data_IF_304870102358
#
_entry.id   IF_304870102358
#
_cell.length_a   1.000
_cell.length_b   1.000
_cell.length_c   1.000
_cell.angle_alpha   90.00
_cell.angle_beta   90.00
_cell.angle_gamma   90.00
#
_symmetry.space_group_name_H-M   'P 1'
#
loop_
_entity.id
_entity.type
_entity.pdbx_description
1 polymer ?
#
# COMPACT_ATOMS: atom_id res chain seq x y z
N UNK A 1 6.53 -2.54 7.71
CA UNK A 1 7.86 -2.22 8.87
C UNK A 1 8.88 -1.85 8.53
N UNK A 2 10.14 -1.09 8.85
CA UNK A 2 10.82 -0.43 8.40
C UNK A 2 12.11 -1.21 8.53
N UNK A 3 12.93 -1.70 7.58
CA UNK A 3 14.35 -2.24 7.84
C UNK A 3 15.33 -1.57 8.52
N UNK A 4 15.80 -2.51 9.49
CA UNK A 4 17.21 -1.31 10.22
C UNK A 4 18.13 -1.96 9.33
N UNK A 5 19.13 -0.59 9.16
CA UNK A 5 20.29 -1.21 7.83
C UNK A 5 21.49 -2.08 8.70
N UNK A 6 21.16 -3.15 9.79
CA UNK A 6 21.60 -4.06 9.88
C UNK A 6 21.07 -5.71 9.53
N UNK A 7 21.82 -5.87 8.47
CA UNK A 7 21.49 -7.21 8.34
C UNK A 7 22.79 -8.54 8.75
N UNK A 8 22.76 -9.19 9.21
CA UNK A 8 23.54 -9.99 9.79
C UNK A 8 23.39 -11.54 9.00
N UNK A 9 24.91 -11.62 8.32
CA UNK A 9 24.93 -12.92 7.52
C UNK A 9 26.16 -13.73 8.30
N UNK A 10 25.32 -14.86 8.48
CA UNK A 10 26.14 -16.47 9.03
C UNK A 10 26.11 -17.33 8.63
N UNK A 11 26.73 -18.05 7.86
CA UNK A 11 26.17 -19.45 7.99
C UNK A 11 25.91 -19.36 6.17
N UNK A 12 25.61 -18.32 5.25
CA UNK A 12 25.10 -18.17 4.23
C UNK A 12 23.78 -17.53 4.39
N UNK A 13 23.13 -17.10 5.13
CA UNK A 13 21.92 -16.90 5.93
C UNK A 13 22.04 -15.03 6.03
N UNK A 14 21.16 -14.29 5.65
CA UNK A 14 21.04 -12.91 5.57
C UNK A 14 19.67 -13.01 6.98
N UNK A 15 20.13 -12.04 8.06
CA UNK A 15 19.23 -11.59 8.87
C UNK A 15 18.41 -10.57 9.00
N UNK A 16 17.28 -10.13 8.57
CA UNK A 16 17.13 -8.92 8.39
C UNK A 16 16.09 -8.52 9.69
N UNK A 17 16.86 -7.45 10.38
CA UNK A 17 15.62 -6.87 11.59
C UNK A 17 15.29 -5.59 11.11
N UNK A 18 13.68 -5.55 11.27
CA UNK A 18 12.75 -4.50 11.67
C UNK A 18 12.53 -3.51 12.65
N UNK A 19 12.46 -2.23 12.56
CA UNK A 19 11.65 -1.55 13.28
C UNK A 19 10.52 -1.99 14.33
N UNK A 20 10.29 -1.86 15.51
CA UNK A 20 8.90 -2.38 15.85
C UNK A 20 7.68 -1.46 15.30
N UNK A 21 6.90 -2.17 15.44
CA UNK A 21 5.69 -1.72 14.72
C UNK A 21 4.93 -0.99 15.65
N UNK A 22 3.87 -0.07 15.61
CA UNK A 22 3.37 0.67 16.79
C UNK A 22 2.35 -0.61 17.01
N UNK A 23 0.97 -0.01 18.11
CA UNK A 23 0.47 -0.89 18.35
C UNK A 23 -0.22 -1.54 16.89
N UNK A 24 -0.64 -2.66 16.73
CA UNK A 24 -1.76 -3.01 15.44
C UNK A 24 -2.33 -4.57 16.04
N UNK A 25 -3.48 -4.57 15.15
CA UNK A 25 -3.85 -5.85 15.42
C UNK A 25 -3.33 -7.26 14.47
N UNK A 26 -3.10 -8.33 15.09
CA UNK A 26 -2.09 -8.92 14.58
C UNK A 26 -2.64 -9.72 12.75
N UNK A 27 -3.82 -9.50 12.32
CA UNK A 27 -4.07 -9.89 11.18
C UNK A 27 -3.17 -8.63 10.62
N UNK A 28 -2.64 -7.44 10.67
CA UNK A 28 -1.77 -7.04 9.56
C UNK A 28 -0.59 -7.31 9.69
N UNK A 29 -0.18 -8.14 10.36
CA UNK A 29 1.49 -9.13 10.12
C UNK A 29 1.90 -9.29 9.04
N UNK A 30 2.81 -8.30 8.19
CA UNK A 30 2.97 -8.76 6.76
C UNK A 30 4.89 -8.78 6.98
N UNK A 31 5.36 -9.86 6.12
CA UNK A 31 6.50 -9.89 5.38
C UNK A 31 6.57 -10.30 4.48
N UNK A 32 7.50 -10.45 2.79
CA UNK A 32 7.55 -10.91 1.77
C UNK A 32 9.04 -10.97 1.47
N UNK A 33 9.51 -12.26 1.04
CA UNK A 33 10.94 -13.00 0.48
C UNK A 33 10.48 -12.79 -0.76
N UNK A 34 11.42 -12.05 -1.64
CA UNK A 34 11.09 -12.36 -3.07
C UNK A 34 12.24 -12.10 -3.71
N UNK A 35 12.76 -12.48 -4.79
CA UNK A 35 13.85 -11.72 -5.68
C UNK A 35 13.02 -10.01 -6.41
N UNK A 36 12.25 -9.68 -6.20
CA UNK A 36 11.76 -8.83 -6.65
C UNK A 36 12.21 -7.14 -6.92
N UNK A 37 12.19 -6.39 -7.82
CA UNK A 37 12.55 -5.11 -8.43
C UNK A 37 11.59 -3.84 -7.52
N UNK A 38 11.92 -2.80 -7.35
CA UNK A 38 11.14 -1.69 -7.03
C UNK A 38 11.31 -0.34 -7.94
N UNK A 39 10.01 0.68 -8.24
CA UNK A 39 10.54 1.54 -8.30
C UNK A 39 9.98 2.27 -6.79
N UNK A 40 10.63 3.64 -6.98
CA UNK A 40 10.78 4.59 -5.32
C UNK A 40 10.80 5.37 -5.72
N UNK A 41 10.00 6.37 -4.83
CA UNK A 41 9.92 8.23 -4.85
C UNK A 41 10.57 8.51 -3.50
N UNK A 42 11.48 9.16 -3.12
CA UNK A 42 12.44 9.60 -1.94
C UNK A 42 12.25 10.95 -1.92
N UNK A 43 11.56 11.82 -2.37
CA UNK A 43 11.07 13.23 -2.87
C UNK A 43 10.61 13.83 -1.83
N UNK A 44 9.97 12.91 -0.83
CA UNK A 44 9.46 13.76 0.66
C UNK A 44 9.45 12.99 1.52
N UNK A 45 9.28 13.32 2.62
CA UNK A 45 9.65 12.81 4.29
C UNK A 45 9.40 11.19 4.47
N UNK A 46 8.71 11.01 3.28
CA UNK A 46 8.07 9.50 3.56
C UNK A 46 8.59 8.35 2.36
N UNK A 47 9.10 7.59 1.99
CA UNK A 47 9.60 6.76 0.57
C UNK A 47 8.36 6.34 0.54
N UNK A 48 7.74 5.66 -0.89
CA UNK A 48 7.19 5.21 -1.75
C UNK A 48 7.49 4.39 -2.74
N UNK A 49 7.11 3.37 -2.06
CA UNK A 49 7.84 1.95 -3.42
C UNK A 49 6.93 1.25 -3.80
N UNK A 50 7.13 0.88 -4.82
CA UNK A 50 6.41 -0.65 -5.62
C UNK A 50 6.88 -1.48 -5.89
N UNK A 51 6.79 -2.58 -5.22
CA UNK A 51 7.65 -3.70 -5.83
C UNK A 51 6.91 -4.71 -6.43
N UNK A 52 7.50 -5.76 -7.76
CA UNK A 52 6.69 -6.09 -8.47
C UNK A 52 8.16 -7.19 -9.07
N UNK A 53 8.15 -7.67 -9.83
CA UNK A 53 8.61 -9.10 -10.34
C UNK A 53 8.95 -7.79 -11.48
N UNK A 54 10.63 -8.40 -11.72
CA UNK A 54 11.43 -7.39 -13.04
C UNK A 54 11.21 -6.91 -14.18
N UNK A 55 10.16 -8.13 -14.66
CA UNK A 55 9.43 -7.96 -16.04
C UNK A 55 8.40 -7.09 -16.09
N UNK A 56 7.62 -6.68 -14.68
CA UNK A 56 6.55 -5.63 -14.63
C UNK A 56 7.09 -4.51 -14.24
N UNK A 57 8.22 -4.14 -13.95
CA UNK A 57 8.62 -3.15 -13.27
C UNK A 57 8.31 -1.90 -14.07
N UNK A 58 8.44 -1.78 -15.14
CA UNK A 58 7.45 -0.75 -16.25
C UNK A 58 5.92 -0.66 -15.89
N UNK A 59 5.07 -1.41 -15.81
CA UNK A 59 3.71 -1.06 -15.26
C UNK A 59 3.64 -0.63 -14.01
N UNK A 60 4.49 -0.20 -12.97
CA UNK A 60 4.05 0.12 -11.67
C UNK A 60 4.11 1.82 -11.39
N UNK A 61 4.40 2.66 -12.45
CA UNK A 61 4.76 4.30 -11.99
C UNK A 61 3.16 4.86 -11.93
N UNK A 62 2.06 4.41 -12.98
CA UNK A 62 1.05 4.75 -12.44
C UNK A 62 0.32 4.33 -10.77
N UNK A 63 0.81 3.32 -10.54
CA UNK A 63 0.30 3.24 -8.72
C UNK A 63 1.16 3.95 -7.94
N UNK A 64 2.68 4.07 -8.41
CA UNK A 64 3.58 4.86 -7.30
C UNK A 64 3.00 6.32 -7.34
N UNK A 65 2.49 6.99 -8.72
CA UNK A 65 2.36 7.90 -8.70
C UNK A 65 0.98 8.62 -8.19
N UNK A 66 -0.01 7.69 -8.32
CA UNK A 66 -1.32 7.56 -7.46
C UNK A 66 -1.17 7.04 -6.16
N UNK A 67 -0.43 6.42 -5.77
CA UNK A 67 -0.54 6.14 -4.11
C UNK A 67 0.05 7.52 -3.58
N UNK A 68 0.99 8.34 -3.72
CA UNK A 68 1.32 9.49 -3.13
C UNK A 68 0.49 10.26 -3.22
N UNK A 69 -0.50 10.54 -4.21
CA UNK A 69 -1.68 11.82 -4.40
C UNK A 69 -2.78 11.35 -3.71
N UNK A 70 -3.37 9.94 -3.28
CA UNK A 70 -4.09 9.42 -2.33
C UNK A 70 -3.69 9.55 -1.10
N UNK A 71 -2.53 9.37 -0.62
CA UNK A 71 -1.95 9.41 0.26
C UNK A 71 -2.18 10.33 1.34
N UNK A 72 -1.53 11.62 0.11
CA UNK A 72 -1.37 12.99 0.20
C UNK A 72 -2.94 13.58 0.79
N UNK A 73 -3.86 13.02 0.24
CA UNK A 73 -5.36 13.34 0.30
C UNK A 73 -6.45 12.71 0.91
N UNK A 74 -5.80 11.20 2.06
CA UNK A 74 -6.17 11.03 2.88
C UNK A 74 -5.31 11.63 4.04
N UNK A 75 -4.28 12.20 4.34
CA UNK A 75 -3.60 12.99 5.20
C UNK A 75 -4.13 14.64 5.40
N UNK A 76 -4.70 14.61 4.38
CA UNK A 76 -5.52 16.25 4.38
C UNK A 76 -6.84 16.19 4.79
N UNK A 77 -7.70 14.72 4.36
CA UNK A 77 -9.47 14.59 4.63
C UNK A 77 -9.15 14.18 6.00
N UNK A 78 -8.46 13.85 6.53
CA UNK A 78 -8.70 13.24 8.02
C UNK A 78 -7.38 13.95 9.32
N UNK A 79 -7.04 15.28 8.46
CA UNK A 79 -6.18 15.83 9.13
C UNK A 79 -5.43 15.05 10.42
N UNK A 80 -5.12 13.91 9.81
CA UNK A 80 -3.71 13.28 10.41
C UNK A 80 -3.02 12.65 9.53
N UNK A 81 -1.52 13.03 9.92
CA UNK A 81 -1.12 12.51 8.82
C UNK A 81 -0.63 10.77 9.17
N UNK A 82 -0.26 10.06 8.15
CA UNK A 82 0.10 8.85 8.05
C UNK A 82 1.88 8.41 8.49
N UNK A 83 2.64 10.06 8.49
CA UNK A 83 3.79 9.65 8.93
C UNK A 83 3.67 9.91 10.90
N UNK A 84 2.93 10.49 11.21
CA UNK A 84 2.75 9.98 13.08
C UNK A 84 2.99 8.86 13.00
N UNK A 85 2.62 8.04 12.44
CA UNK A 85 2.48 6.63 12.91
C UNK A 85 3.57 5.72 12.14
N UNK A 86 3.11 5.84 11.20
CA UNK A 86 4.61 4.98 10.20
C UNK A 86 5.55 5.85 9.80
N UNK A 87 6.75 5.79 9.89
CA UNK A 87 7.56 7.42 10.08
C UNK A 87 8.57 7.21 8.34
N UNK A 88 8.93 5.85 7.38
CA UNK A 88 10.12 5.69 6.72
C UNK A 88 9.11 5.19 5.30
N UNK A 89 8.18 4.74 5.34
CA UNK A 89 7.44 4.10 4.19
C UNK A 89 6.26 3.36 4.29
N UNK A 90 5.73 3.42 2.70
CA UNK A 90 4.76 2.86 2.38
C UNK A 90 4.87 1.69 1.21
N UNK A 91 4.81 0.60 2.02
CA UNK A 91 5.28 -0.28 0.36
C UNK A 91 4.15 -0.62 -0.27
N UNK A 92 3.74 -1.04 -1.28
CA UNK A 92 2.84 -1.48 -2.49
C UNK A 92 3.41 -2.68 -3.21
N UNK A 93 3.11 -3.75 -2.48
CA UNK A 93 3.74 -4.88 -3.49
C UNK A 93 2.67 -6.18 -4.28
N UNK A 94 3.17 -6.68 -5.43
CA UNK A 94 2.00 -7.58 -6.34
C UNK A 94 2.46 -9.09 -5.47
N UNK A 95 1.41 -9.88 -5.77
CA UNK A 95 1.76 -11.08 -5.49
C UNK A 95 0.79 -11.75 -6.52
N UNK A 96 0.76 -12.86 -7.79
CA UNK A 96 0.07 -13.46 -8.78
C UNK A 96 -1.12 -14.28 -8.06
N UNK A 97 -0.43 -15.25 -7.09
CA UNK A 97 -1.89 -15.92 -6.50
C UNK A 97 -2.11 -15.50 -5.48
N UNK A 98 -3.24 -14.78 -5.06
CA UNK A 98 -3.46 -13.62 -4.36
C UNK A 98 -5.00 -13.82 -4.38
N UNK A 99 -5.75 -14.13 -3.34
CA UNK A 99 -7.04 -14.56 -3.02
C UNK A 99 -8.10 -12.90 -2.93
N UNK A 100 -7.89 -12.36 -2.10
CA UNK A 100 -8.63 -10.89 -2.03
C UNK A 100 -7.94 -10.33 -3.06
N UNK A 101 -8.43 -9.28 -4.02
CA UNK A 101 -7.83 -8.84 -4.34
C UNK A 101 -6.63 -7.91 -4.32
N UNK A 102 -6.58 -7.72 -2.68
CA UNK A 102 -5.68 -6.92 -2.53
C UNK A 102 -5.74 -6.92 -0.50
N UNK A 103 -4.96 -6.34 0.25
CA UNK A 103 -4.83 -6.41 1.56
C UNK A 103 -4.10 -5.81 2.38
N UNK A 104 -4.54 -4.66 3.67
CA UNK A 104 -4.01 -3.26 3.75
C UNK A 104 -2.78 -3.74 4.86
N UNK A 105 -2.14 -4.40 4.88
CA UNK A 105 -1.00 -4.72 5.59
C UNK A 105 -0.04 -3.58 5.84
N UNK A 106 -0.10 -3.01 7.28
CA UNK A 106 -0.01 -1.37 7.74
C UNK A 106 1.59 -1.54 7.03
N UNK A 107 1.94 -0.51 6.31
CA UNK A 107 3.11 0.15 5.59
C UNK A 107 3.53 -1.10 4.34
N UNK A 108 2.92 -2.02 4.14
CA UNK A 108 3.21 -3.41 3.34
C UNK A 108 1.77 -3.83 2.45
N UNK A 109 1.46 -3.26 1.80
CA UNK A 109 0.27 -2.95 0.97
C UNK A 109 0.18 -4.29 -0.16
N UNK A 110 -0.57 -5.37 0.00
CA UNK A 110 -0.70 -6.61 -0.98
C UNK A 110 -1.57 -6.52 -2.03
N UNK A 111 -1.00 -6.49 -3.15
CA UNK A 111 -1.95 -6.83 -4.81
C UNK A 111 -2.11 -7.96 -5.44
N UNK A 112 -3.27 -8.01 -5.77
CA UNK A 112 -2.87 -8.94 -7.35
C UNK A 112 -2.09 -8.39 -8.56
N UNK A 113 -1.32 -9.05 -9.37
CA UNK A 113 -0.92 -8.56 -10.34
C UNK A 113 -1.87 -7.28 -11.16
N UNK A 114 -3.02 -7.95 -11.36
CA UNK A 114 -4.30 -6.75 -12.02
C UNK A 114 -4.63 -5.99 -11.89
N UNK A 115 -4.42 -5.74 -9.76
CA UNK A 115 -5.43 -4.71 -9.40
C UNK A 115 -4.11 -3.40 -9.09
N UNK A 116 -2.79 -4.01 -9.36
CA UNK A 116 -2.01 -3.13 -8.89
C UNK A 116 -0.81 -2.36 -10.46
N UNK A 117 -1.00 -3.21 -10.94
CA UNK A 117 0.03 -2.97 -12.62
C UNK A 117 -0.73 -2.34 -13.44
N UNK A 118 -0.35 -1.38 -14.30
CA UNK A 118 -0.87 -0.82 -15.41
C UNK A 118 0.04 -0.12 -16.57
N UNK A 119 -0.25 -0.83 -17.81
CA UNK A 119 0.72 -0.53 -19.01
C UNK A 119 -0.27 0.55 -20.07
N UNK A 120 0.34 1.46 -20.04
CA UNK A 120 -0.27 2.79 -20.56
C UNK A 120 -0.29 2.36 -21.79
N UNK A 121 -0.23 1.54 -22.38
CA UNK A 121 -0.11 0.63 -24.04
C UNK A 121 -1.50 0.17 -24.69
N UNK A 122 -1.05 -1.14 -23.71
CA UNK A 122 -2.04 -2.03 -23.35
C UNK A 122 -3.28 -2.23 -22.33
N UNK A 123 -3.44 -1.16 -21.58
CA UNK A 123 -4.27 -1.54 -20.03
C UNK A 123 -5.48 -0.61 -20.61
N UNK A 124 -6.80 -0.69 -20.38
CA UNK A 124 -7.68 -0.55 -20.56
C UNK A 124 -7.80 0.86 -19.92
N UNK A 125 -8.60 1.96 -19.90
CA UNK A 125 -9.29 2.78 -19.24
C UNK A 125 -10.20 2.01 -17.93
N UNK A 126 -10.58 1.23 -18.16
CA UNK A 126 -11.68 0.28 -17.15
C UNK A 126 -10.27 -0.05 -15.81
N UNK A 127 -9.24 -0.92 -16.12
CA UNK A 127 -7.98 -1.40 -15.80
C UNK A 127 -7.77 0.14 -15.19
N UNK A 128 -7.59 1.09 -15.40
CA UNK A 128 -6.58 2.34 -14.80
C UNK A 128 -7.32 3.02 -13.23
N UNK A 129 -8.84 2.54 -14.18
CA UNK A 129 -9.99 3.45 -12.81
C UNK A 129 -10.07 2.49 -11.70
N UNK A 130 -9.91 1.10 -12.19
CA UNK A 130 -9.94 -0.19 -11.24
C UNK A 130 -8.44 0.21 -10.48
N UNK A 131 -7.17 0.39 -11.03
CA UNK A 131 -6.00 0.25 -10.32
C UNK A 131 -6.39 1.81 -9.26
N UNK A 132 -6.57 2.25 -10.02
CA UNK A 132 -7.32 3.76 -8.70
C UNK A 132 -7.60 3.67 -7.19
N UNK A 133 -8.66 2.79 -7.91
CA UNK A 133 -9.21 2.53 -6.59
C UNK A 133 -8.99 1.80 -6.03
N UNK A 134 -8.76 0.22 -6.02
CA UNK A 134 -7.88 -0.34 -5.15
C UNK A 134 -6.84 -0.02 -4.28
N UNK A 135 -6.22 1.30 -4.81
CA UNK A 135 -5.12 1.75 -4.22
C UNK A 135 -5.85 2.80 -3.31
N UNK A 136 -6.76 3.32 -3.64
CA UNK A 136 -7.41 3.98 -2.59
C UNK A 136 -8.30 3.63 -1.66
N UNK A 137 -8.59 2.33 -1.89
CA UNK A 137 -9.44 1.42 -0.43
C UNK A 137 -8.06 0.87 0.07
N UNK A 138 -7.32 0.20 -0.41
CA UNK A 138 -5.88 -0.26 0.77
C UNK A 138 -5.42 1.10 1.34
N UNK A 139 -5.25 1.90 0.89
CA UNK A 139 -4.63 3.20 1.52
C UNK A 139 -5.39 4.14 2.89
N UNK A 140 -7.03 3.96 2.43
CA UNK A 140 -7.90 4.37 3.34
C UNK A 140 -7.98 3.59 4.64
N UNK A 141 -7.90 1.82 4.58
CA UNK A 141 -7.67 1.41 5.60
C UNK A 141 -5.95 2.01 6.38
N UNK A 142 -5.64 2.49 6.19
CA UNK A 142 -4.45 2.96 6.92
C UNK A 142 -5.10 3.73 8.33
N UNK A 143 -6.12 4.42 8.09
CA UNK A 143 -6.93 4.94 9.48
C UNK A 143 -7.63 3.93 9.25
N UNK A 144 -8.90 3.58 8.27
CA UNK A 144 -9.83 3.17 9.15
C UNK A 144 -9.73 1.01 8.58
N UNK A 145 -9.15 0.47 9.39
CA UNK A 145 -8.93 -0.68 10.23
C UNK A 145 -7.20 -0.91 10.62
N UNK A 146 -6.25 0.30 10.60
CA UNK A 146 -5.12 0.12 11.22
C UNK A 146 -4.79 0.81 12.43
N UNK A 147 -5.37 1.99 11.90
CA UNK A 147 -5.05 3.25 12.78
C UNK A 147 -6.27 2.90 13.67
N UNK A 148 -7.44 2.82 13.82
CA UNK A 148 -8.78 2.32 14.09
C UNK A 148 -9.53 1.03 13.59
N UNK A 149 -9.24 0.16 14.40
CA UNK A 149 -9.68 -1.09 14.20
C UNK A 149 -11.14 -1.47 15.18
N UNK A 150 -12.02 -2.28 14.34
CA UNK A 150 -13.03 -3.07 15.34
C UNK A 150 -12.62 -3.68 16.33
N UNK A 151 -13.19 -3.53 17.35
CA UNK A 151 -13.53 -4.27 18.42
C UNK A 151 -13.93 -5.83 17.93
N UNK A 152 -14.37 -5.67 17.44
CA UNK A 152 -14.64 -7.52 16.79
C UNK A 152 -15.29 -7.57 15.26
N UNK A 153 -15.24 -8.73 14.42
CA UNK A 153 -15.57 -8.88 13.18
C UNK A 153 -16.93 -8.69 12.68
N UNK A 154 -17.66 -8.76 13.79
CA UNK A 154 -19.13 -8.44 13.25
C UNK A 154 -19.51 -6.68 13.30
N UNK A 155 -18.28 -6.26 13.15
CA UNK A 155 -18.64 -4.88 13.15
C UNK A 155 -17.31 -4.56 11.68
N UNK A 156 -17.00 -5.32 11.10
CA UNK A 156 -16.10 -5.31 9.63
C UNK A 156 -16.41 -4.51 8.89
N UNK A 157 -17.83 -4.07 8.48
CA UNK A 157 -18.24 -2.74 8.07
C UNK A 157 -17.55 -1.49 8.04
N UNK A 158 -16.93 -0.93 9.89
CA UNK A 158 -16.09 0.00 9.97
C UNK A 158 -14.80 -0.27 9.20
N UNK A 159 -14.26 -1.26 8.95
CA UNK A 159 -13.38 -1.40 7.93
C UNK A 159 -13.86 -1.19 6.33
N UNK A 160 -14.09 -1.82 5.95
CA UNK A 160 -14.73 -2.18 4.41
C UNK A 160 -15.75 -1.46 3.93
N UNK A 161 -17.13 -0.88 4.45
CA UNK A 161 -17.76 0.39 4.19
C UNK A 161 -17.01 1.51 4.36
N UNK A 162 -16.58 1.59 4.88
CA UNK A 162 -15.41 3.19 4.99
C UNK A 162 -14.42 3.04 3.42
N UNK A 163 -13.57 1.83 3.93
CA UNK A 163 -12.78 1.69 2.41
C UNK A 163 -13.47 1.79 1.06
N UNK A 164 -14.47 1.31 1.24
CA UNK A 164 -15.43 1.37 0.01
C UNK A 164 -16.16 2.70 -0.43
N UNK A 165 -16.37 3.28 0.60
CA UNK A 165 -16.80 4.53 0.39
C UNK A 165 -16.20 5.78 -0.12
N UNK A 166 -14.65 5.56 0.25
CA UNK A 166 -13.22 6.81 0.14
C UNK A 166 -12.67 6.14 -1.00
N UNK A 167 -13.05 4.85 -1.64
CA UNK A 167 -12.37 4.44 -2.60
C UNK A 167 -12.93 5.40 -4.05
N UNK A 168 -14.00 5.73 -3.74
CA UNK A 168 -14.65 6.55 -4.79
C UNK A 168 -14.66 8.00 -4.57
N UNK A 169 -14.68 8.11 -3.33
CA UNK A 169 -14.88 9.47 -3.16
C UNK A 169 -13.47 10.13 -3.32
N UNK A 170 -11.85 9.32 -2.67
CA UNK A 170 -10.47 9.72 -2.74
C UNK A 170 -9.67 9.69 -4.26
N UNK A 171 -10.55 8.63 -4.53
CA UNK A 171 -10.09 8.70 -6.22
C UNK A 171 -11.07 9.55 -7.22
N UNK A 172 -12.05 10.06 -7.10
CA UNK A 172 -12.42 11.11 -7.64
C UNK A 172 -11.81 12.25 -7.14
N UNK A 173 -11.62 12.39 -6.08
CA UNK A 173 -10.71 13.99 -5.82
C UNK A 173 -9.24 14.07 -6.10
N UNK A 174 -8.53 12.96 -6.13
CA UNK A 174 -7.52 13.12 -7.32
C UNK A 174 -7.21 12.82 -8.04
N UNK A 175 -8.20 12.46 -9.07
CA UNK A 175 -8.72 12.25 -10.10
C UNK A 175 -9.33 14.11 -11.04
N UNK A 176 -10.00 14.79 -9.90
CA UNK A 176 -10.18 16.03 -10.82
C UNK A 176 -9.29 17.27 -10.54
N UNK A 177 -7.83 16.89 -9.27
CA UNK A 177 -7.15 18.11 -9.75
C UNK A 177 -6.01 17.39 -10.76
N UNK A 178 -6.41 17.38 -11.87
CA UNK A 178 -5.40 17.89 -12.88
C UNK A 178 -6.25 18.84 -14.19
#
# INVERSE_FOLDING_TARGET
MDELDKQVEQDGMITTSFKKSPPMSTYLVAFVVSDYQRKEDKSKDITYRVWTKARAINQTSYALKMGMKILKQLDFYTNISYQKYMSAKIDQITQKDFSAGAMENWGLVIYREDRLLYDEILSTTRTKMNVLKVIAHEFTHQWFGDLVSPKWWKYLWLNEGFATYFEHFIAHKVNTIL
#
